data_IF_395460189029
#
_entry.id   IF_395460189029
#
_cell.length_a   1.000
_cell.length_b   1.000
_cell.length_c   1.000
_cell.angle_alpha   90.00
_cell.angle_beta   90.00
_cell.angle_gamma   90.00
#
_symmetry.space_group_name_H-M   'P 1'
#
loop_
_entity.id
_entity.type
_entity.pdbx_description
1 polymer ?
#
# COMPACT_ATOMS: atom_id res chain seq x y z
N UNK A 1 74.41 25.49 22.89
CA UNK A 1 74.38 24.29 22.95
C UNK A 1 72.24 24.50 22.52
N UNK A 2 72.01 23.53 20.97
CA UNK A 2 71.07 23.01 21.00
C UNK A 2 69.72 23.43 21.15
N UNK A 3 68.58 23.08 20.51
CA UNK A 3 68.06 22.92 18.87
C UNK A 3 67.18 23.22 18.39
N UNK A 4 67.20 23.65 17.41
CA UNK A 4 65.28 24.06 16.80
C UNK A 4 64.73 22.44 16.55
N UNK A 5 63.80 22.19 16.71
CA UNK A 5 62.74 20.81 16.25
C UNK A 5 61.60 20.90 15.39
N UNK A 6 61.74 21.68 14.36
CA UNK A 6 60.95 21.83 13.20
C UNK A 6 60.46 20.38 12.44
N UNK A 7 59.55 19.79 13.07
CA UNK A 7 59.03 18.75 12.25
C UNK A 7 57.69 19.11 11.19
N UNK A 8 58.98 19.05 10.21
CA UNK A 8 57.50 19.51 8.94
C UNK A 8 57.08 18.17 8.52
N UNK A 9 55.52 18.27 8.28
CA UNK A 9 54.89 17.51 7.16
C UNK A 9 55.21 17.64 6.65
N UNK A 10 55.55 16.39 5.32
CA UNK A 10 55.55 16.76 4.19
C UNK A 10 54.23 17.32 3.19
N UNK A 11 54.36 18.59 3.03
CA UNK A 11 53.39 19.57 2.68
C UNK A 11 52.65 18.55 0.77
N UNK A 12 53.68 17.40 0.61
CA UNK A 12 53.32 16.47 -0.47
C UNK A 12 51.56 16.09 0.01
N UNK A 13 51.56 15.49 1.10
CA UNK A 13 50.49 14.28 1.82
C UNK A 13 49.47 15.06 1.79
N UNK A 14 49.42 16.28 2.53
CA UNK A 14 47.96 17.08 2.68
C UNK A 14 47.70 17.83 1.14
N UNK A 15 48.21 17.84 -0.21
CA UNK A 15 47.66 18.74 -1.27
C UNK A 15 47.33 17.33 -1.70
N UNK A 16 47.23 16.07 -1.64
CA UNK A 16 46.87 15.05 -2.49
C UNK A 16 45.99 14.30 -1.78
N UNK A 17 45.36 14.65 -0.22
CA UNK A 17 44.51 14.81 -0.10
C UNK A 17 43.15 15.45 -0.08
N UNK A 18 43.31 16.97 -0.36
CA UNK A 18 42.51 17.49 -0.78
C UNK A 18 42.58 17.67 -2.15
N UNK A 19 43.08 17.01 -2.96
CA UNK A 19 42.61 16.88 -4.60
C UNK A 19 41.68 15.48 -4.75
N UNK A 20 41.95 14.43 -3.75
CA UNK A 20 41.18 13.54 -3.77
C UNK A 20 39.68 13.86 -2.94
N UNK A 21 39.48 14.42 -2.43
CA UNK A 21 38.57 15.42 -1.00
C UNK A 21 37.69 16.11 -2.39
N UNK A 22 38.22 17.00 -3.57
CA UNK A 22 37.50 17.68 -4.30
C UNK A 22 37.17 16.53 -5.94
N UNK A 23 37.58 15.57 -5.46
CA UNK A 23 36.34 14.92 -6.90
C UNK A 23 35.56 13.88 -6.33
N UNK A 24 35.56 13.80 -5.40
CA UNK A 24 34.06 13.33 -4.24
C UNK A 24 33.19 14.17 -4.83
N UNK A 25 33.38 15.32 -4.20
CA UNK A 25 31.91 16.43 -4.07
C UNK A 25 31.39 16.75 -5.84
N UNK A 26 32.58 16.45 -6.71
CA UNK A 26 32.09 16.72 -7.88
C UNK A 26 31.14 15.38 -8.65
N UNK A 27 31.06 14.35 -7.66
CA UNK A 27 30.37 13.44 -8.35
C UNK A 27 28.73 13.44 -8.46
N UNK A 28 28.66 14.36 -8.59
CA UNK A 28 26.39 14.47 -8.23
C UNK A 28 26.47 14.14 -9.77
N UNK A 29 26.26 12.58 -9.75
CA UNK A 29 25.91 12.46 -10.61
C UNK A 29 24.15 12.78 -10.73
N UNK A 30 23.72 13.51 -11.74
CA UNK A 30 22.16 13.86 -11.39
C UNK A 30 21.88 12.64 -12.26
N UNK A 31 20.78 11.97 -11.11
CA UNK A 31 20.10 10.76 -11.65
C UNK A 31 18.77 11.24 -12.31
N UNK A 32 18.74 11.28 -13.31
CA UNK A 32 17.75 11.28 -14.14
C UNK A 32 16.59 10.55 -13.42
N UNK A 33 15.77 11.13 -12.81
CA UNK A 33 14.46 10.78 -12.18
C UNK A 33 13.76 10.03 -13.18
N UNK A 34 13.36 8.88 -13.82
CA UNK A 34 12.84 7.85 -14.29
C UNK A 34 11.37 8.58 -14.18
N UNK A 35 10.26 9.17 -15.13
CA UNK A 35 9.28 9.71 -15.14
C UNK A 35 8.83 8.55 -15.14
N UNK A 36 7.79 7.89 -13.84
CA UNK A 36 6.95 7.25 -13.72
C UNK A 36 5.88 8.00 -14.19
N UNK A 37 6.02 7.11 -15.18
CA UNK A 37 4.60 7.36 -16.03
C UNK A 37 3.79 8.13 -15.24
N UNK A 38 2.81 8.88 -16.09
CA UNK A 38 1.81 9.38 -15.13
C UNK A 38 1.06 8.89 -13.90
N UNK A 39 1.02 9.11 -12.43
CA UNK A 39 0.38 8.17 -12.13
C UNK A 39 -1.23 7.59 -12.57
N UNK A 40 -1.86 6.80 -12.79
CA UNK A 40 -3.01 6.63 -13.84
C UNK A 40 -4.08 7.77 -13.17
N UNK A 41 -4.55 8.46 -13.58
CA UNK A 41 -5.45 9.37 -13.64
C UNK A 41 -6.23 9.45 -12.24
N UNK A 42 -5.59 10.12 -10.66
CA UNK A 42 -6.10 9.77 -9.77
C UNK A 42 -7.63 9.74 -9.80
N UNK A 43 -7.91 8.15 -9.68
CA UNK A 43 -8.91 7.88 -9.45
C UNK A 43 -10.00 9.26 -8.75
N UNK A 44 -11.49 9.17 -9.02
CA UNK A 44 -12.48 10.01 -8.83
C UNK A 44 -12.94 9.36 -7.43
N UNK A 45 -12.55 9.57 -6.70
CA UNK A 45 -12.91 8.23 -5.22
C UNK A 45 -13.37 9.02 -4.64
N UNK A 46 -15.16 8.27 -4.16
CA UNK A 46 -15.96 8.78 -3.10
C UNK A 46 -15.43 9.41 -1.80
N UNK A 47 -15.92 10.30 -1.03
CA UNK A 47 -15.77 10.48 0.31
C UNK A 47 -15.82 9.40 0.96
N UNK A 48 -15.21 9.46 2.09
CA UNK A 48 -14.62 8.36 3.09
C UNK A 48 -15.95 8.10 3.93
N UNK A 49 -16.38 8.85 3.57
CA UNK A 49 -17.76 9.32 4.35
C UNK A 49 -19.18 8.42 3.34
N UNK A 50 -19.13 8.84 2.44
CA UNK A 50 -19.89 8.16 1.21
C UNK A 50 -19.36 6.85 0.94
N UNK A 51 -17.90 6.71 0.73
CA UNK A 51 -17.73 5.41 0.98
C UNK A 51 -18.23 4.27 1.61
N UNK A 52 -18.13 4.84 3.26
CA UNK A 52 -18.53 3.83 3.97
C UNK A 52 -19.59 3.52 4.30
N UNK A 53 -20.56 4.70 4.28
CA UNK A 53 -21.92 4.63 4.29
C UNK A 53 -21.97 3.49 2.86
N UNK A 54 -22.10 3.32 2.31
CA UNK A 54 -22.32 2.74 0.95
C UNK A 54 -21.66 1.40 0.95
N UNK A 55 -20.64 0.74 1.92
CA UNK A 55 -20.55 -0.63 1.75
C UNK A 55 -21.16 -0.71 3.13
N UNK A 56 -21.32 -0.27 4.17
CA UNK A 56 -22.02 -0.48 5.33
C UNK A 56 -24.09 -1.04 4.54
N UNK A 57 -24.11 -0.29 4.11
CA UNK A 57 -25.20 -0.78 3.00
C UNK A 57 -25.34 -1.70 2.35
N UNK A 58 -24.35 -1.95 1.72
CA UNK A 58 -24.30 -3.70 0.86
C UNK A 58 -23.67 -4.42 1.98
N UNK A 59 -23.38 -4.19 2.73
CA UNK A 59 -22.74 -5.63 4.05
C UNK A 59 -24.54 -5.83 4.73
N UNK A 60 -25.00 -4.87 4.69
CA UNK A 60 -26.74 -5.06 5.46
C UNK A 60 -27.48 -5.75 4.30
N UNK A 61 -27.24 -5.50 2.75
CA UNK A 61 -27.83 -6.30 2.10
C UNK A 61 -27.43 -8.09 2.51
N UNK A 62 -26.19 -7.43 2.49
CA UNK A 62 -25.57 -9.32 2.13
C UNK A 62 -25.72 -10.21 3.23
N UNK A 63 -25.85 -9.22 4.72
CA UNK A 63 -26.37 -10.23 5.15
C UNK A 63 -27.70 -10.80 5.71
N UNK A 64 -28.22 -9.77 5.04
CA UNK A 64 -30.01 -10.14 4.76
C UNK A 64 -29.90 -11.35 3.94
N UNK A 65 -28.97 -11.51 2.98
CA UNK A 65 -29.00 -12.86 2.14
C UNK A 65 -28.26 -13.39 2.75
N UNK A 66 -27.51 -13.91 3.56
CA UNK A 66 -26.92 -14.96 4.20
C UNK A 66 -27.60 -16.42 4.42
N UNK A 67 -28.90 -16.18 5.37
CA UNK A 67 -29.74 -16.98 5.90
C UNK A 67 -30.38 -17.65 4.48
N UNK A 68 -30.42 -17.09 3.34
CA UNK A 68 -31.41 -18.18 2.28
C UNK A 68 -30.23 -18.99 1.52
N UNK A 69 -28.97 -18.65 1.64
CA UNK A 69 -27.82 -19.79 1.22
C UNK A 69 -27.37 -20.21 1.79
N UNK A 70 -27.27 -21.67 1.28
CA UNK A 70 -26.81 -23.02 2.45
C UNK A 70 -25.48 -22.86 2.49
N UNK A 71 -25.14 -23.30 3.19
CA UNK A 71 -23.38 -23.36 4.30
C UNK A 71 -22.82 -23.94 3.49
N UNK A 72 -21.21 -23.54 3.24
CA UNK A 72 -20.66 -24.56 2.37
C UNK A 72 -20.54 -25.14 1.05
N UNK A 73 -21.25 -23.81 0.56
CA UNK A 73 -21.62 -23.43 -0.37
C UNK A 73 -20.45 -22.23 -1.25
N UNK A 74 -19.67 -22.52 -2.54
CA UNK A 74 -19.52 -20.73 -3.12
C UNK A 74 -19.61 -20.31 -3.55
N UNK A 75 -21.33 -19.84 -3.36
CA UNK A 75 -21.63 -18.74 -3.20
C UNK A 75 -21.97 -18.36 -1.94
N UNK A 76 -22.18 -19.24 -0.48
CA UNK A 76 -21.85 -18.76 0.82
C UNK A 76 -20.58 -17.96 1.37
N UNK A 77 -19.78 -19.11 1.34
CA UNK A 77 -18.50 -18.55 1.31
C UNK A 77 -18.12 -16.92 0.70
N UNK A 78 -18.55 -16.96 -0.91
CA UNK A 78 -18.41 -15.79 -1.46
C UNK A 78 -19.19 -14.36 -0.99
N UNK A 79 -19.89 -14.44 -0.16
CA UNK A 79 -20.87 -13.65 0.38
C UNK A 79 -20.36 -13.33 1.53
N UNK A 80 -19.83 -14.65 2.50
CA UNK A 80 -18.67 -14.03 3.70
C UNK A 80 -18.20 -13.20 3.11
N UNK A 81 -17.63 -13.37 1.89
CA UNK A 81 -15.77 -13.06 1.66
C UNK A 81 -16.03 -11.21 1.47
N UNK A 82 -17.54 -11.17 0.90
CA UNK A 82 -17.52 -9.61 0.43
C UNK A 82 -18.17 -9.06 1.63
N UNK A 83 -18.78 -9.35 2.40
CA UNK A 83 -19.20 -8.74 3.60
C UNK A 83 -18.13 -8.44 4.88
N UNK A 84 -16.70 -10.00 4.74
CA UNK A 84 -15.42 -9.62 5.05
C UNK A 84 -14.42 -8.52 4.86
N UNK A 85 -14.72 -8.51 3.44
CA UNK A 85 -13.91 -6.91 2.75
C UNK A 85 -14.17 -5.92 3.14
N UNK A 86 -15.67 -5.56 2.90
CA UNK A 86 -16.88 -4.78 3.08
C UNK A 86 -16.12 -3.69 4.80
N UNK A 87 -16.45 -4.73 5.54
CA UNK A 87 -16.46 -4.53 6.80
C UNK A 87 -14.98 -4.07 7.47
N UNK A 88 -13.83 -4.34 6.35
CA UNK A 88 -12.74 -4.53 6.93
C UNK A 88 -12.06 -2.62 6.09
N UNK A 89 -13.05 -2.60 4.65
CA UNK A 89 -12.04 -1.53 4.05
C UNK A 89 -12.78 -0.24 5.20
N UNK A 90 -14.33 -0.12 5.79
CA UNK A 90 -14.97 0.19 6.51
C UNK A 90 -13.95 0.69 7.89
N UNK A 91 -13.44 -0.57 8.35
CA UNK A 91 -12.32 0.00 9.46
C UNK A 91 -11.42 0.72 9.24
N UNK A 92 -10.57 0.11 8.09
CA UNK A 92 -8.90 1.39 7.47
C UNK A 92 -9.36 2.53 7.50
N UNK A 93 -11.07 2.78 6.86
CA UNK A 93 -11.10 4.42 6.62
C UNK A 93 -11.35 4.65 8.11
N UNK A 94 -12.01 4.66 9.07
CA UNK A 94 -12.24 4.85 10.68
C UNK A 94 -10.62 5.16 10.96
N UNK A 95 -9.92 4.43 10.84
CA UNK A 95 -8.10 4.08 11.60
C UNK A 95 -7.64 5.71 10.31
N UNK A 96 -8.25 6.05 9.61
CA UNK A 96 -8.05 7.81 8.97
C UNK A 96 -7.38 6.97 7.44
N UNK A 97 -7.28 5.55 6.79
CA UNK A 97 -6.92 5.44 5.56
C UNK A 97 -7.61 5.80 4.66
N UNK A 98 -7.32 6.66 3.75
CA UNK A 98 -7.77 6.78 2.14
C UNK A 98 -8.42 5.59 1.77
N UNK A 99 -9.36 6.00 0.95
CA UNK A 99 -10.35 4.94 0.03
C UNK A 99 -10.03 4.04 -0.37
N UNK A 100 -8.31 4.97 -1.31
CA UNK A 100 -7.66 3.68 -2.40
C UNK A 100 -6.84 2.97 -1.23
N UNK A 101 -6.03 3.34 0.09
CA UNK A 101 -5.13 2.92 0.59
C UNK A 101 -6.48 1.51 1.13
N UNK A 102 -7.35 1.88 1.82
CA UNK A 102 -8.26 1.36 2.34
C UNK A 102 -8.51 0.00 1.73
N UNK A 103 -8.66 -0.02 0.37
CA UNK A 103 -9.13 -1.21 -0.47
C UNK A 103 -7.69 -2.04 -0.44
N UNK A 104 -6.50 -1.76 -0.58
CA UNK A 104 -5.26 -3.02 -0.64
C UNK A 104 -5.59 -3.18 1.09
N UNK A 105 -5.20 -2.45 1.45
CA UNK A 105 -5.05 -3.12 3.28
C UNK A 105 -6.27 -4.26 3.55
N UNK A 106 -7.26 -4.24 2.95
CA UNK A 106 -8.47 -5.18 3.50
C UNK A 106 -8.15 -5.94 2.70
N UNK A 107 -7.27 -6.37 1.53
CA UNK A 107 -7.44 -7.69 0.60
C UNK A 107 -7.04 -9.05 1.52
N UNK A 108 -6.35 -8.72 2.55
CA UNK A 108 -6.03 -9.97 3.74
C UNK A 108 -7.49 -10.41 4.67
N UNK A 109 -8.26 -9.80 4.80
CA UNK A 109 -9.77 -9.75 5.01
C UNK A 109 -10.48 -10.84 4.25
N UNK A 110 -10.06 -10.12 2.90
CA UNK A 110 -10.93 -11.25 2.06
C UNK A 110 -10.06 -12.44 1.43
N UNK A 111 -9.29 -12.43 1.83
CA UNK A 111 -8.70 -13.48 1.37
C UNK A 111 -8.75 -15.01 2.64
N UNK A 112 -9.01 -14.49 3.92
CA UNK A 112 -9.33 -15.54 5.06
C UNK A 112 -10.85 -15.25 5.41
N UNK A 113 -11.34 -14.58 4.83
CA UNK A 113 -13.09 -14.97 5.15
C UNK A 113 -13.10 -13.70 7.07
N UNK A 114 -12.35 -12.47 6.60
CA UNK A 114 -12.36 -12.42 8.12
C UNK A 114 -11.17 -12.95 9.23
N UNK A 115 -10.39 -13.27 8.94
CA UNK A 115 -9.46 -14.13 9.55
C UNK A 115 -9.68 -15.15 10.00
N UNK A 116 -11.20 -16.06 9.83
CA UNK A 116 -11.63 -17.50 9.94
C UNK A 116 -11.13 -18.80 9.25
N UNK A 117 -10.35 -18.47 8.08
CA UNK A 117 -10.28 -19.08 6.81
C UNK A 117 -8.33 -19.24 7.18
N UNK A 118 -7.61 -19.80 6.66
CA UNK A 118 -6.79 -19.82 5.43
C UNK A 118 -6.40 -19.20 4.97
N UNK A 119 -5.24 -17.92 4.15
CA UNK A 119 -5.23 -16.90 3.43
C UNK A 119 -5.12 -17.84 2.24
N UNK A 120 -4.87 -19.19 1.94
CA UNK A 120 -4.50 -20.24 0.84
C UNK A 120 -6.02 -20.35 0.29
N UNK A 121 -7.14 -20.23 0.73
CA UNK A 121 -8.36 -20.70 0.36
C UNK A 121 -8.98 -19.64 -0.93
N UNK A 122 -8.31 -18.84 -0.74
CA UNK A 122 -8.81 -17.89 -1.73
C UNK A 122 -8.19 -17.87 -3.27
N UNK A 123 -8.72 -18.28 -4.78
CA UNK A 123 -8.44 -18.14 -5.36
C UNK A 123 -7.99 -16.54 -5.92
N UNK A 124 -7.06 -16.45 -5.86
CA UNK A 124 -6.30 -14.85 -6.75
C UNK A 124 -7.09 -14.10 -7.16
N UNK A 125 -7.79 -14.75 -8.60
CA UNK A 125 -8.69 -14.27 -9.74
C UNK A 125 -9.90 -13.94 -9.04
N UNK A 126 -9.84 -14.64 -7.74
CA UNK A 126 -11.71 -13.72 -7.18
C UNK A 126 -11.37 -12.93 -6.41
N UNK A 127 -10.02 -12.82 -5.87
CA UNK A 127 -10.03 -11.62 -5.18
C UNK A 127 -9.75 -10.20 -6.24
N UNK A 128 -8.90 -10.66 -7.15
CA UNK A 128 -8.67 -9.61 -8.48
C UNK A 128 -10.00 -9.18 -8.57
N UNK A 129 -10.70 -9.95 -8.58
CA UNK A 129 -12.49 -9.78 -9.16
C UNK A 129 -13.26 -8.44 -7.88
N UNK A 130 -13.12 -9.43 -6.75
CA UNK A 130 -13.38 -8.41 -6.03
C UNK A 130 -12.86 -7.05 -5.47
N UNK A 131 -11.92 -6.80 -5.85
CA UNK A 131 -11.09 -5.86 -5.48
C UNK A 131 -11.71 -4.38 -6.84
N UNK A 132 -11.86 -5.78 -7.88
CA UNK A 132 -12.41 -4.68 -8.88
C UNK A 132 -13.37 -3.91 -9.31
N UNK A 133 -14.42 -4.93 -8.35
CA UNK A 133 -15.82 -4.69 -8.42
C UNK A 133 -15.97 -3.87 -7.64
N UNK A 134 -15.37 -3.72 -6.35
CA UNK A 134 -15.39 -2.91 -5.53
C UNK A 134 -14.57 -1.37 -5.62
N UNK A 135 -13.89 -1.13 -6.47
CA UNK A 135 -13.03 -0.22 -6.89
C UNK A 135 -13.69 0.58 -7.74
N UNK A 136 -14.53 -0.33 -8.61
CA UNK A 136 -15.59 0.24 -9.35
C UNK A 136 -17.02 1.32 -8.89
N UNK A 137 -17.09 0.25 -7.75
CA UNK A 137 -18.31 0.88 -6.84
C UNK A 137 -18.01 2.22 -6.12
N UNK A 138 -16.76 2.39 -5.44
CA UNK A 138 -16.45 3.49 -4.83
C UNK A 138 -15.75 4.69 -5.74
N UNK A 139 -15.64 4.47 -7.15
CA UNK A 139 -14.79 5.52 -7.62
C UNK A 139 -16.67 6.05 -8.14
N UNK A 140 -16.25 7.53 -8.59
CA UNK A 140 -17.56 8.04 -9.22
C UNK A 140 -18.04 8.39 -10.80
#
# INVERSE_FOLDING_TARGET
>A
MNSYNRRGVPAGMLLSAIFLLGFLCFSSIKGYAQTLQPPPSALNWKSSEDAANLLLAQVTVLNQQLPGISEGTPLHDNTLRRVAYFKAIVMEISKGATVAQALELSIPAAATLGFEKEASYTPKILLKALHTETRVMLTN
#
